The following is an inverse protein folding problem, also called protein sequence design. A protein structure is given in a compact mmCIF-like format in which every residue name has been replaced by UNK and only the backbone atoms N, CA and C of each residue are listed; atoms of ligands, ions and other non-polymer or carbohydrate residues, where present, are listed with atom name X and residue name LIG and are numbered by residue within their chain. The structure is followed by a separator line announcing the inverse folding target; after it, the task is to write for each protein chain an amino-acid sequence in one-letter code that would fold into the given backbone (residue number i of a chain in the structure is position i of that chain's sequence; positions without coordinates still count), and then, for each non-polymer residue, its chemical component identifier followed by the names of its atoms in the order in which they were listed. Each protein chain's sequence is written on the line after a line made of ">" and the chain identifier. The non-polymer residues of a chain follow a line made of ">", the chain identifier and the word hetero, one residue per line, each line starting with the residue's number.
data_IF_649782289454
#
_entry.id   IF_649782289454
#
_cell.length_a   1.000
_cell.length_b   1.000
_cell.length_c   1.000
_cell.angle_alpha   90.00
_cell.angle_beta   90.00
_cell.angle_gamma   90.00
#
_symmetry.space_group_name_H-M   'P 1'
#
loop_
_entity.id
_entity.type
_entity.pdbx_description
1 polymer ?
#
# COMPACT_ATOMS: atom_id res chain seq x y z
N UNK A 1 17.75 -25.32 3.25
CA UNK A 1 18.40 -24.02 3.06
C UNK A 1 17.60 -23.37 2.12
N UNK A 2 17.25 -22.21 2.42
CA UNK A 2 16.19 -21.21 1.28
C UNK A 2 14.91 -21.68 1.67
N UNK A 3 13.71 -21.82 3.21
CA UNK A 3 12.83 -21.76 3.23
C UNK A 3 12.46 -20.29 3.37
N UNK A 4 11.35 -20.25 1.79
CA UNK A 4 10.75 -18.38 2.15
C UNK A 4 9.27 -18.72 3.06
N UNK A 5 9.14 -17.93 4.43
CA UNK A 5 7.71 -17.80 5.03
C UNK A 5 6.88 -17.31 4.41
N UNK A 6 5.74 -17.87 4.64
CA UNK A 6 4.36 -17.00 3.42
C UNK A 6 3.64 -17.88 3.85
N UNK A 7 2.23 -16.51 4.29
CA UNK A 7 1.13 -17.03 4.58
C UNK A 7 -0.19 -16.45 3.49
N UNK A 8 -1.20 -17.66 3.72
CA UNK A 8 -2.33 -17.56 3.00
C UNK A 8 -3.28 -16.73 3.29
N UNK A 9 -3.88 -15.49 2.59
CA UNK A 9 -5.03 -14.99 3.36
C UNK A 9 -6.33 -14.81 2.50
N UNK A 10 -7.21 -14.32 3.12
CA UNK A 10 -8.63 -15.04 2.26
C UNK A 10 -8.97 -13.29 2.16
N UNK A 11 -9.87 -12.90 1.59
CA UNK A 11 -9.94 -11.37 1.87
C UNK A 11 -10.64 -10.88 2.52
N UNK A 12 -10.79 -11.45 3.53
CA UNK A 12 -11.46 -10.48 4.86
C UNK A 12 -10.29 -10.57 5.67
N UNK A 13 -9.40 -10.94 5.77
CA UNK A 13 -8.19 -10.72 6.52
C UNK A 13 -7.33 -10.47 6.10
N UNK A 14 -7.05 -10.35 4.57
CA UNK A 14 -6.01 -9.38 3.87
C UNK A 14 -6.81 -8.02 3.85
N UNK A 15 -8.58 -7.56 4.35
CA UNK A 15 -8.39 -6.51 4.28
C UNK A 15 -8.28 -5.72 5.84
N UNK A 16 -8.73 -6.33 6.55
CA UNK A 16 -7.81 -6.25 7.99
C UNK A 16 -6.38 -5.79 8.17
N UNK A 17 -6.06 -6.74 7.54
CA UNK A 17 -4.84 -6.49 7.16
C UNK A 17 -4.24 -5.36 7.53
N UNK A 18 -4.53 -4.99 6.15
CA UNK A 18 -4.36 -3.70 5.31
C UNK A 18 -5.10 -2.32 5.92
N UNK A 19 -6.10 -2.63 6.07
CA UNK A 19 -6.31 -1.85 7.45
C UNK A 19 -5.50 -1.66 8.87
N UNK A 20 -4.65 -2.78 9.40
CA UNK A 20 -4.33 -2.17 10.33
C UNK A 20 -2.49 -1.89 10.36
N UNK A 21 -2.08 -1.91 8.89
CA UNK A 21 -1.08 -2.03 8.49
C UNK A 21 -0.68 -0.18 8.18
N UNK A 22 -1.92 0.35 6.90
CA UNK A 22 -2.12 1.49 6.90
C UNK A 22 -2.36 2.62 8.05
N UNK A 23 -3.41 2.28 8.93
CA UNK A 23 -4.11 3.29 9.33
C UNK A 23 -3.41 3.08 11.39
N UNK A 24 -3.06 2.14 11.56
CA UNK A 24 -2.23 1.52 12.53
C UNK A 24 -0.62 1.59 13.50
N UNK A 25 -0.57 0.74 12.10
CA UNK A 25 1.34 0.36 11.91
C UNK A 25 2.24 1.44 11.00
N UNK A 26 1.45 2.60 10.29
CA UNK A 26 1.91 3.93 9.42
C UNK A 26 3.17 2.99 8.62
N UNK A 27 2.59 1.57 8.11
CA UNK A 27 3.33 1.19 6.65
C UNK A 27 3.02 1.56 5.65
N UNK A 28 3.61 0.76 4.77
CA UNK A 28 3.60 1.44 3.24
C UNK A 28 2.95 -0.09 2.69
N UNK A 29 1.89 -0.69 2.18
CA UNK A 29 1.83 -1.78 0.97
C UNK A 29 1.72 -1.03 -0.48
N UNK A 30 2.09 -2.87 -1.09
CA UNK A 30 2.07 -2.76 -2.70
C UNK A 30 1.58 -4.55 -2.83
N UNK A 31 0.45 -4.20 -3.24
CA UNK A 31 0.29 -5.21 -3.89
C UNK A 31 0.56 -5.82 -5.51
N UNK A 32 0.85 -6.95 -5.45
CA UNK A 32 1.29 -7.40 -7.16
C UNK A 32 0.25 -8.11 -7.55
N UNK A 33 -0.34 -8.38 -8.67
CA UNK A 33 -1.22 -8.88 -9.59
C UNK A 33 -0.17 -10.00 -10.29
N UNK A 34 -0.86 -11.25 -10.26
CA UNK A 34 -0.32 -12.18 -11.64
C UNK A 34 -1.13 -12.12 -13.05
N UNK A 35 -0.28 -11.66 -13.94
CA UNK A 35 -0.55 -11.33 -15.42
C UNK A 35 -1.49 -12.75 -16.40
N UNK A 36 -0.99 -13.45 -15.62
CA UNK A 36 -1.96 -15.19 -16.18
C UNK A 36 -1.99 -15.87 -14.79
N UNK A 37 -3.39 -16.05 -14.64
CA UNK A 37 -3.34 -17.15 -13.13
C UNK A 37 -2.72 -18.51 -13.61
N UNK A 38 -3.10 -19.26 -14.85
CA UNK A 38 -2.48 -20.58 -15.22
C UNK A 38 -1.64 -20.83 -15.50
N UNK A 39 -0.91 -19.67 -15.69
CA UNK A 39 0.81 -19.76 -16.86
C UNK A 39 2.13 -20.15 -16.03
N UNK A 40 2.54 -21.36 -15.36
CA UNK A 40 3.40 -21.83 -14.44
C UNK A 40 5.15 -21.40 -15.16
N UNK A 41 4.40 -20.88 -16.35
CA UNK A 41 5.98 -20.94 -17.10
C UNK A 41 7.03 -18.73 -16.53
N UNK A 42 5.61 -18.14 -16.88
CA UNK A 42 5.70 -16.89 -16.90
C UNK A 42 5.58 -16.04 -15.52
N UNK A 43 5.84 -15.74 -14.65
CA UNK A 43 5.27 -15.29 -13.26
C UNK A 43 5.75 -13.66 -13.13
N UNK A 44 5.14 -13.87 -14.63
CA UNK A 44 4.57 -11.77 -14.88
C UNK A 44 3.61 -11.01 -13.51
N UNK A 45 4.74 -11.30 -12.32
CA UNK A 45 3.50 -9.98 -11.45
C UNK A 45 3.91 -8.53 -12.04
N UNK A 46 2.65 -7.82 -11.66
CA UNK A 46 2.79 -6.37 -11.76
C UNK A 46 2.25 -5.60 -10.63
N UNK A 47 2.86 -4.75 -10.03
CA UNK A 47 2.39 -3.65 -8.70
C UNK A 47 0.73 -3.25 -9.62
N UNK A 48 0.20 -3.73 -8.89
CA UNK A 48 -1.44 -2.80 -9.57
C UNK A 48 -1.72 -1.63 -8.24
N UNK A 49 -1.36 -1.53 -6.77
CA UNK A 49 -1.96 -1.09 -5.62
C UNK A 49 -0.87 -0.55 -4.61
N UNK A 50 -0.75 0.58 -4.45
CA UNK A 50 0.28 1.04 -3.43
C UNK A 50 -0.57 1.95 -2.94
N UNK A 51 -0.80 1.88 -1.63
CA UNK A 51 -0.45 2.43 -0.06
C UNK A 51 0.09 2.87 0.89
N UNK A 52 0.03 4.38 1.60
CA UNK A 52 1.00 4.46 2.38
C UNK A 52 0.18 5.41 3.28
N UNK A 53 0.43 5.74 4.68
CA UNK A 53 -0.50 6.38 5.27
C UNK A 53 -0.96 7.67 5.36
N UNK A 54 -0.13 8.50 4.35
CA UNK A 54 -0.54 9.73 3.48
C UNK A 54 -1.04 9.58 1.99
N UNK A 55 -1.55 8.75 1.56
CA UNK A 55 -1.98 8.37 0.09
C UNK A 55 -2.99 6.87 0.42
N UNK A 56 -3.93 6.97 0.56
CA UNK A 56 -5.41 5.89 1.23
C UNK A 56 -6.09 5.74 -0.20
N UNK A 57 -5.89 6.63 -1.48
CA UNK A 57 -7.31 6.54 -2.29
C UNK A 57 -7.41 5.33 -3.20
N UNK A 58 -6.39 4.50 -3.05
CA UNK A 58 -6.21 3.27 -3.89
C UNK A 58 -7.12 2.31 -2.86
N UNK A 59 -7.28 2.27 -1.62
CA UNK A 59 -7.41 1.26 -0.76
C UNK A 59 -9.09 1.64 0.10
N UNK A 60 -9.58 3.24 -0.65
CA UNK A 60 -10.78 3.84 0.13
C UNK A 60 -11.63 2.12 0.67
N UNK A 61 -12.25 2.07 -0.55
CA UNK A 61 -13.56 0.80 -0.61
C UNK A 61 -12.92 -0.02 0.53
N UNK A 62 -11.94 -0.69 0.63
CA UNK A 62 -11.47 -1.63 2.07
C UNK A 62 -11.36 -1.13 3.19
N UNK A 63 -11.05 -0.06 3.11
CA UNK A 63 -10.96 0.96 4.28
C UNK A 63 -11.93 1.39 4.85
N UNK A 64 -12.99 2.10 4.35
CA UNK A 64 -14.32 2.74 4.44
C UNK A 64 -15.47 2.44 4.02
N UNK A 65 -15.20 1.29 3.19
CA UNK A 65 -17.00 0.55 3.01
C UNK A 65 -17.94 0.39 3.70
N UNK A 66 -17.38 -0.09 4.88
CA UNK A 66 -18.33 -0.17 6.22
C UNK A 66 -18.15 0.48 7.31
N UNK A 67 -17.54 1.33 7.52
CA UNK A 67 -17.17 2.53 8.59
C UNK A 67 -16.95 4.27 8.35
N UNK A 68 -17.98 4.88 9.01
CA UNK A 68 -17.68 6.56 8.94
C UNK A 68 -16.31 6.92 9.60
N UNK A 69 -14.97 6.30 9.42
CA UNK A 69 -14.12 7.07 9.87
C UNK A 69 -13.51 8.22 8.66
N UNK A 70 -13.84 9.30 9.05
CA UNK A 70 -13.01 10.92 8.93
C UNK A 70 -11.61 10.15 8.76
N UNK A 71 -10.87 9.82 7.84
CA UNK A 71 -9.55 10.00 7.88
C UNK A 71 -9.27 11.28 6.78
N UNK A 72 -8.55 11.79 7.27
CA UNK A 72 -7.51 12.87 6.28
C UNK A 72 -6.07 11.96 6.16
N UNK A 73 -5.83 11.80 5.27
CA UNK A 73 -4.79 10.84 4.45
C UNK A 73 -4.28 12.39 4.11
N UNK A 74 -2.58 13.07 3.82
CA UNK A 74 -2.32 14.32 3.39
C UNK A 74 -0.91 13.94 3.37
N UNK A 75 -0.20 14.43 2.33
CA UNK A 75 1.33 14.35 1.55
C UNK A 75 1.95 15.85 1.50
N UNK A 76 3.04 16.05 2.79
CA UNK A 76 3.55 17.20 1.81
C UNK A 76 5.05 17.08 1.77
N UNK A 77 5.49 17.80 1.08
CA UNK A 77 6.77 17.79 0.09
C UNK A 77 7.47 19.22 0.91
N UNK A 78 8.67 19.40 1.55
CA UNK A 78 9.13 20.33 1.66
C UNK A 78 10.55 20.77 1.60
N UNK A 79 11.09 21.77 0.51
CA UNK A 79 12.45 22.25 -0.16
C UNK A 79 12.81 23.78 0.75
N UNK A 80 13.99 23.48 1.66
CA UNK A 80 14.63 24.74 1.88
C UNK A 80 15.29 25.10 0.57
N UNK A 81 15.10 26.12 0.43
CA UNK A 81 16.29 27.04 -0.34
C UNK A 81 17.51 27.77 0.72
N UNK A 82 18.76 27.83 0.42
CA UNK A 82 19.09 28.41 0.94
C UNK A 82 19.31 29.56 -0.11
N UNK A 83 18.92 31.16 0.07
CA UNK A 83 19.28 31.85 -0.94
C UNK A 83 20.65 32.19 -0.54
N UNK A 84 21.85 31.90 -0.98
CA UNK A 84 22.76 32.13 -1.20
C UNK A 84 23.13 33.08 -2.44
N UNK A 85 23.23 34.42 -2.19
CA UNK A 85 23.35 35.49 -2.66
C UNK A 85 23.85 35.16 -4.48
N UNK A 86 23.66 34.91 -5.99
CA UNK A 86 24.05 34.80 -6.43
C UNK A 86 24.90 36.42 -6.32
N UNK A 87 26.34 36.29 -6.61
CA UNK A 87 26.78 37.46 -7.33
C UNK A 87 26.94 37.72 -8.69
#
# INVERSE_FOLDING_TARGET
>A
PNKLDSVVLNKARFEALVKDLLLVKQYRVEVYIAKSPSSSRNQNWTLEYKGSPGNLAQFEEILFGNSDIAVRASIMAVKVAVEGKSK
#
